data_IF_894453670729
#
_entry.id   IF_894453670729
#
_cell.length_a   1.000
_cell.length_b   1.000
_cell.length_c   1.000
_cell.angle_alpha   90.00
_cell.angle_beta   90.00
_cell.angle_gamma   90.00
#
_symmetry.space_group_name_H-M   'P 1'
#
loop_
_entity.id
_entity.type
_entity.pdbx_description
1 polymer ?
#
# COMPACT_ATOMS: atom_id res chain seq x y z
N UNK A 1 32.18 16.29 38.85
CA UNK A 1 30.24 17.01 38.96
C UNK A 1 30.00 16.30 37.28
N UNK A 2 28.72 15.38 37.38
CA UNK A 2 28.81 14.99 36.30
C UNK A 2 26.90 15.54 36.47
N UNK A 3 26.45 16.24 35.08
CA UNK A 3 25.43 16.80 35.19
C UNK A 3 23.80 15.62 35.61
N UNK A 4 23.05 15.92 36.74
CA UNK A 4 22.20 14.87 36.45
C UNK A 4 20.91 15.39 35.68
N UNK A 5 21.02 13.97 34.25
CA UNK A 5 20.48 14.42 33.30
C UNK A 5 18.53 14.35 34.07
N UNK A 6 18.30 15.52 34.43
CA UNK A 6 16.65 15.79 34.42
C UNK A 6 15.56 15.21 33.66
N UNK A 7 15.06 14.14 33.10
CA UNK A 7 14.21 13.68 32.49
C UNK A 7 13.15 14.06 33.18
N UNK A 8 12.42 15.38 32.03
CA UNK A 8 11.18 15.32 32.66
C UNK A 8 10.02 14.57 32.11
N UNK A 9 8.68 14.58 33.11
CA UNK A 9 7.97 13.88 33.14
C UNK A 9 7.12 14.25 31.55
N UNK A 10 7.41 15.26 30.98
CA UNK A 10 7.37 16.33 29.81
C UNK A 10 7.93 15.33 28.61
N UNK A 11 9.21 15.09 28.79
CA UNK A 11 10.02 14.69 27.79
C UNK A 11 9.40 12.96 27.24
N UNK A 12 9.19 12.44 28.62
CA UNK A 12 8.39 11.20 28.01
C UNK A 12 7.01 11.25 27.72
N UNK A 13 6.38 12.00 28.20
CA UNK A 13 5.13 12.55 27.54
C UNK A 13 5.12 12.72 25.85
N UNK A 14 5.82 13.68 25.89
CA UNK A 14 6.49 13.93 24.01
C UNK A 14 6.61 12.92 23.47
N UNK A 15 7.01 11.86 24.00
CA UNK A 15 7.54 10.71 23.02
C UNK A 15 6.34 9.90 22.92
N UNK A 16 5.98 9.43 23.67
CA UNK A 16 4.71 8.80 23.68
C UNK A 16 3.45 8.86 22.98
N UNK A 17 3.05 10.62 23.36
CA UNK A 17 2.31 11.09 21.71
C UNK A 17 2.32 11.25 20.76
N UNK A 18 3.65 10.67 19.62
CA UNK A 18 3.14 10.62 18.85
C UNK A 18 3.35 8.71 18.25
N UNK A 19 3.70 7.81 19.46
CA UNK A 19 3.25 6.49 19.36
C UNK A 19 1.75 6.10 19.08
N UNK A 20 1.21 7.30 19.64
CA UNK A 20 -0.07 6.78 20.29
C UNK A 20 -1.17 7.58 19.23
N UNK A 21 -0.64 8.77 18.70
CA UNK A 21 -0.85 9.38 17.61
C UNK A 21 -0.92 8.26 16.23
N UNK A 22 0.53 8.22 15.72
CA UNK A 22 0.57 6.74 14.80
C UNK A 22 -0.63 6.02 14.72
N UNK A 23 -0.39 5.12 16.63
CA UNK A 23 -1.06 3.89 16.41
C UNK A 23 -3.32 4.51 15.98
N UNK A 24 -3.11 5.93 16.34
CA UNK A 24 -4.41 5.92 16.40
C UNK A 24 -5.07 6.45 14.42
N UNK A 25 -4.12 6.44 13.66
CA UNK A 25 -4.04 6.73 12.61
C UNK A 25 -3.75 5.41 11.68
N UNK A 26 -3.08 4.94 12.51
CA UNK A 26 -3.02 3.33 11.81
C UNK A 26 -4.30 2.94 11.59
N UNK A 27 -4.55 2.43 12.80
CA UNK A 27 -5.96 2.04 13.33
C UNK A 27 -6.86 2.54 12.30
N UNK A 28 -7.38 3.84 12.59
CA UNK A 28 -7.92 4.74 11.03
C UNK A 28 -7.83 4.04 9.84
N UNK A 29 -6.96 3.93 9.78
CA UNK A 29 -6.50 4.02 7.93
C UNK A 29 -6.24 2.20 7.87
N UNK A 30 -6.58 1.49 8.63
CA UNK A 30 -7.05 0.41 8.68
C UNK A 30 -8.61 -0.37 8.67
N UNK A 31 -9.37 0.63 8.81
CA UNK A 31 -10.97 0.69 8.62
C UNK A 31 -11.57 -0.29 7.41
N UNK A 32 -11.15 0.91 6.44
CA UNK A 32 -11.39 0.36 5.06
C UNK A 32 -10.93 -1.32 4.46
N UNK A 33 -9.75 -1.29 5.01
CA UNK A 33 -9.32 -2.53 4.98
C UNK A 33 -10.07 -3.62 5.69
N UNK A 34 -10.13 -3.58 6.90
CA UNK A 34 -11.19 -4.03 7.46
C UNK A 34 -12.65 -4.70 7.24
N UNK A 35 -13.45 -3.29 6.82
CA UNK A 35 -14.62 -3.48 6.42
C UNK A 35 -14.80 -4.32 4.96
N UNK A 36 -13.78 -4.01 4.09
CA UNK A 36 -13.33 -5.48 3.16
C UNK A 36 -13.18 -6.55 3.08
N UNK A 37 -12.50 -6.69 4.43
CA UNK A 37 -12.20 -7.84 5.09
C UNK A 37 -13.58 -8.70 5.42
N UNK A 38 -14.16 -7.83 6.13
CA UNK A 38 -15.57 -8.30 6.58
C UNK A 38 -16.16 -8.44 5.94
N UNK A 39 -16.24 -7.89 4.66
CA UNK A 39 -17.12 -8.02 3.29
C UNK A 39 -17.27 -9.18 2.97
N UNK A 40 -15.66 -9.73 2.48
CA UNK A 40 -15.24 -10.98 1.58
C UNK A 40 -15.46 -12.61 2.63
N UNK A 41 -16.20 -12.32 3.78
CA UNK A 41 -16.74 -13.24 4.47
C UNK A 41 -18.36 -13.02 4.88
N UNK A 42 -18.77 -12.06 4.47
CA UNK A 42 -20.18 -12.45 5.42
C UNK A 42 -20.87 -13.35 3.69
N UNK A 43 -22.24 -13.86 3.84
CA UNK A 43 -23.34 -13.99 2.82
C UNK A 43 -23.56 -13.34 2.19
N UNK A 44 -23.44 -13.62 0.54
CA UNK A 44 -24.20 -12.38 -0.43
C UNK A 44 -25.30 -10.98 0.72
N UNK A 45 -26.41 -12.34 1.08
CA UNK A 45 -27.57 -12.20 1.07
C UNK A 45 -27.61 -11.03 2.33
N UNK A 46 -26.38 -10.90 3.40
CA UNK A 46 -26.07 -10.26 4.42
C UNK A 46 -24.90 -9.19 4.15
N UNK A 47 -24.90 -8.89 2.75
CA UNK A 47 -24.03 -7.95 2.22
C UNK A 47 -24.69 -6.29 2.70
N UNK A 48 -25.94 -6.05 3.01
CA UNK A 48 -26.39 -4.81 2.75
C UNK A 48 -27.43 -4.85 4.02
N UNK A 49 -27.66 -5.55 4.89
CA UNK A 49 -28.37 -6.02 5.94
C UNK A 49 -27.48 -5.74 7.24
N UNK A 50 -26.16 -6.21 7.54
CA UNK A 50 -25.51 -5.96 8.85
C UNK A 50 -25.09 -4.48 9.19
N UNK A 51 -25.60 -4.00 10.44
CA UNK A 51 -25.69 -2.45 10.94
C UNK A 51 -24.44 -2.81 11.43
N UNK A 52 -23.91 -1.68 11.75
CA UNK A 52 -22.80 -1.71 12.88
C UNK A 52 -21.66 -1.75 12.28
N UNK A 53 -20.68 -2.01 12.92
CA UNK A 53 -18.59 -2.44 13.29
C UNK A 53 -19.01 -3.40 12.42
N UNK A 54 -19.85 -4.21 12.13
CA UNK A 54 -19.64 -5.89 11.22
C UNK A 54 -18.92 -6.72 11.75
N UNK A 55 -18.94 -7.23 13.13
CA UNK A 55 -17.89 -7.82 13.93
C UNK A 55 -18.17 -9.15 13.69
N UNK A 56 -17.94 -10.23 12.97
CA UNK A 56 -17.76 -11.42 12.96
C UNK A 56 -18.18 -12.60 14.00
N UNK A 57 -19.35 -13.43 13.89
CA UNK A 57 -19.98 -13.90 15.27
C UNK A 57 -20.89 -13.69 16.11
N UNK A 58 -20.88 -12.08 16.24
CA UNK A 58 -21.55 -11.09 17.13
C UNK A 58 -22.80 -10.80 16.20
N UNK A 59 -22.68 -10.62 15.18
CA UNK A 59 -23.27 -9.67 13.88
C UNK A 59 -23.89 -10.26 12.81
N UNK A 60 -22.84 -11.44 12.71
CA UNK A 60 -23.25 -12.29 10.99
C UNK A 60 -22.27 -13.65 11.32
N UNK A 61 -23.17 -14.47 10.66
CA UNK A 61 -22.26 -15.53 10.47
C UNK A 61 -21.36 -15.77 9.61
N UNK A 62 -19.83 -15.99 9.82
CA UNK A 62 -18.70 -16.24 9.26
C UNK A 62 -18.74 -17.27 7.62
N UNK A 63 -18.71 -17.35 6.35
CA UNK A 63 -18.73 -17.92 5.31
C UNK A 63 -17.73 -17.95 4.37
N UNK A 64 -17.18 -18.39 3.75
CA UNK A 64 -16.03 -18.80 2.96
C UNK A 64 -16.83 -18.79 1.19
N UNK A 65 -17.97 -18.80 1.03
CA UNK A 65 -18.45 -19.03 0.05
C UNK A 65 -18.27 -17.81 -1.06
N UNK A 66 -17.79 -16.49 -1.14
CA UNK A 66 -17.93 -15.74 -1.74
C UNK A 66 -16.94 -16.13 -2.24
N UNK A 67 -15.33 -16.77 -1.37
CA UNK A 67 -13.72 -16.99 -1.93
C UNK A 67 -14.00 -18.05 -3.04
N UNK A 68 -15.05 -19.55 -2.63
CA UNK A 68 -15.16 -20.42 -3.48
C UNK A 68 -15.98 -20.07 -4.46
N UNK A 69 -17.02 -19.35 -4.50
CA UNK A 69 -17.68 -18.72 -6.05
C UNK A 69 -16.28 -18.05 -6.97
N UNK A 70 -15.93 -17.22 -6.47
CA UNK A 70 -14.95 -16.55 -7.05
C UNK A 70 -13.75 -16.69 -7.71
N UNK A 71 -13.21 -18.03 -6.78
CA UNK A 71 -11.91 -18.99 -7.26
C UNK A 71 -12.21 -19.69 -8.31
N UNK A 72 -13.63 -20.17 -8.05
CA UNK A 72 -14.08 -21.23 -9.30
C UNK A 72 -14.33 -20.63 -10.27
N UNK A 73 -14.90 -18.72 -10.20
CA UNK A 73 -14.88 -18.82 -11.76
C UNK A 73 -13.01 -18.44 -12.88
N UNK A 74 -13.67 -19.28 -13.95
CA UNK A 74 -12.35 -19.09 -14.61
C UNK A 74 -11.80 -18.02 -15.53
N UNK A 75 -12.92 -16.99 -15.33
CA UNK A 75 -13.16 -15.36 -15.36
C UNK A 75 -11.62 -14.86 -14.76
N UNK A 76 -12.14 -14.87 -13.72
CA UNK A 76 -10.98 -14.22 -12.19
C UNK A 76 -9.55 -15.34 -12.16
N UNK A 77 -9.76 -16.44 -12.40
CA UNK A 77 -8.33 -17.01 -12.20
C UNK A 77 -7.87 -16.36 -13.65
N UNK A 78 -8.15 -16.70 -14.39
CA UNK A 78 -7.41 -16.02 -16.12
C UNK A 78 -7.07 -14.29 -15.43
N UNK A 79 -7.87 -13.10 -14.79
CA UNK A 79 -7.55 -11.95 -14.84
C UNK A 79 -6.30 -12.42 -13.73
N UNK A 80 -6.60 -12.98 -12.68
CA UNK A 80 -5.80 -13.01 -11.51
C UNK A 80 -4.10 -13.35 -12.13
N UNK A 81 -3.95 -14.51 -12.82
CA UNK A 81 -2.61 -14.82 -13.68
C UNK A 81 -2.34 -14.03 -14.71
N UNK A 82 -3.15 -13.40 -15.48
CA UNK A 82 -2.92 -12.04 -16.51
C UNK A 82 -1.89 -10.90 -15.49
N UNK A 83 -2.73 -10.43 -14.57
CA UNK A 83 -2.10 -9.73 -13.57
C UNK A 83 -1.30 -9.46 -12.60
N UNK A 84 -0.90 -10.80 -12.43
CA UNK A 84 0.55 -11.29 -11.86
C UNK A 84 1.53 -11.31 -12.69
N UNK A 85 1.37 -12.05 -14.43
CA UNK A 85 2.46 -12.05 -14.84
C UNK A 85 3.02 -10.61 -15.34
N UNK A 86 2.02 -9.79 -15.70
CA UNK A 86 2.10 -8.29 -16.29
C UNK A 86 2.64 -7.47 -15.08
N UNK A 87 2.76 -7.61 -13.88
CA UNK A 87 2.70 -6.97 -12.62
C UNK A 87 4.51 -7.15 -12.20
N UNK A 88 4.90 -8.63 -12.40
CA UNK A 88 6.14 -8.94 -12.20
C UNK A 88 6.78 -9.26 -13.53
N UNK A 89 6.23 -9.42 -14.71
CA UNK A 89 7.12 -9.05 -16.24
C UNK A 89 7.63 -7.55 -15.61
N UNK A 90 6.36 -6.23 -15.84
CA UNK A 90 6.80 -5.21 -15.73
C UNK A 90 7.64 -4.91 -14.72
N UNK A 91 7.53 -5.49 -13.51
CA UNK A 91 8.45 -5.06 -12.49
C UNK A 91 10.12 -5.54 -12.84
N UNK A 92 10.40 -6.42 -13.38
CA UNK A 92 11.49 -7.20 -13.74
C UNK A 92 12.13 -6.13 -14.66
N UNK A 93 11.27 -6.14 -15.49
CA UNK A 93 11.70 -5.02 -17.31
C UNK A 93 11.49 -3.54 -16.74
N UNK A 94 11.14 -2.92 -15.60
CA UNK A 94 11.35 -1.39 -15.37
C UNK A 94 12.55 -1.83 -14.64
N UNK A 95 12.78 -2.81 -13.79
CA UNK A 95 14.51 -2.72 -12.73
C UNK A 95 15.63 -3.03 -14.25
N UNK A 96 15.35 -3.65 -14.67
CA UNK A 96 16.69 -4.59 -15.62
C UNK A 96 17.41 -3.26 -16.60
N UNK A 97 16.29 -2.80 -16.87
CA UNK A 97 16.18 -1.55 -17.41
C UNK A 97 16.56 -0.11 -16.93
N UNK A 98 15.98 0.16 -16.32
CA UNK A 98 15.81 1.36 -15.66
C UNK A 98 16.95 1.52 -14.36
N UNK A 99 17.23 0.55 -13.48
CA UNK A 99 18.47 0.76 -12.81
C UNK A 99 19.68 1.07 -13.48
N UNK A 100 20.57 0.44 -14.58
CA UNK A 100 21.31 0.84 -15.40
C UNK A 100 21.24 2.41 -16.02
N UNK A 101 20.08 2.37 -16.45
CA UNK A 101 20.07 4.07 -16.75
C UNK A 101 19.98 4.95 -15.78
N UNK A 102 19.30 4.79 -14.50
CA UNK A 102 19.49 5.36 -13.50
C UNK A 102 21.54 5.66 -12.52
N UNK A 103 22.00 4.43 -13.16
CA UNK A 103 23.56 4.60 -12.55
C UNK A 103 24.15 5.05 -13.21
N UNK A 104 24.12 5.21 -14.90
CA UNK A 104 24.31 6.10 -15.89
C UNK A 104 24.09 7.77 -15.63
N UNK A 105 23.05 8.00 -15.19
CA UNK A 105 22.78 9.42 -15.12
C UNK A 105 23.30 9.72 -14.04
N UNK A 106 23.71 9.03 -12.95
CA UNK A 106 23.93 9.56 -11.41
C UNK A 106 25.17 8.99 -11.27
N UNK A 107 26.10 8.35 -11.98
CA UNK A 107 27.40 8.34 -12.10
C UNK A 107 28.27 9.06 -13.23
N UNK A 108 28.12 9.33 -14.68
CA UNK A 108 28.76 9.19 -15.51
C UNK A 108 28.16 11.24 -15.79
N UNK A 109 29.27 11.79 -16.61
CA UNK A 109 28.54 12.86 -16.82
C UNK A 109 28.65 13.46 -18.04
N UNK A 110 27.36 13.48 -18.73
CA UNK A 110 26.84 13.62 -20.21
C UNK A 110 26.66 15.05 -20.06
N UNK A 111 27.47 15.48 -21.38
CA UNK A 111 27.50 17.07 -22.11
C UNK A 111 26.50 17.39 -22.86
N UNK A 112 26.07 16.65 -23.49
CA UNK A 112 25.03 16.83 -24.74
C UNK A 112 24.16 15.73 -25.15
N UNK A 113 23.13 15.23 -24.69
CA UNK A 113 22.26 16.43 -23.33
C UNK A 113 22.95 16.18 -22.19
N UNK A 114 22.47 17.21 -21.40
CA UNK A 114 23.14 17.71 -19.82
C UNK A 114 22.34 16.01 -18.84
N UNK A 115 22.60 15.65 -17.89
CA UNK A 115 22.24 14.81 -17.07
C UNK A 115 20.71 15.74 -16.54
N UNK A 116 20.67 17.07 -16.15
CA UNK A 116 19.48 17.71 -16.10
C UNK A 116 18.77 17.98 -16.76
N UNK A 117 18.86 18.06 -18.03
CA UNK A 117 17.93 18.09 -18.79
C UNK A 117 17.32 16.47 -19.23
N UNK A 118 17.76 15.36 -19.48
CA UNK A 118 17.30 13.96 -19.02
C UNK A 118 16.23 14.08 -17.85
N UNK A 119 16.77 14.15 -16.72
CA UNK A 119 16.01 13.84 -15.59
C UNK A 119 14.76 15.22 -15.77
N UNK A 120 14.70 16.11 -16.31
CA UNK A 120 13.78 17.39 -16.59
C UNK A 120 12.32 16.94 -17.52
N UNK A 121 13.17 15.92 -18.39
CA UNK A 121 12.41 15.25 -19.87
C UNK A 121 11.41 14.41 -19.28
N UNK A 122 12.16 13.33 -18.33
CA UNK A 122 11.39 12.32 -18.01
C UNK A 122 10.59 12.85 -16.97
N UNK A 123 10.79 13.81 -16.26
CA UNK A 123 9.41 13.93 -14.77
C UNK A 123 8.62 14.80 -15.78
N UNK A 124 8.95 15.78 -17.00
CA UNK A 124 7.96 16.39 -17.40
C UNK A 124 6.86 15.18 -18.39
N UNK A 125 7.30 14.29 -18.76
CA UNK A 125 6.36 13.37 -19.69
C UNK A 125 5.63 12.55 -18.04
N UNK A 126 5.82 12.76 -17.18
CA UNK A 126 5.59 12.33 -15.92
C UNK A 126 3.93 13.12 -15.37
N UNK A 127 4.09 14.65 -15.37
CA UNK A 127 3.63 15.33 -15.32
C UNK A 127 2.19 15.61 -16.31
N UNK A 128 2.63 15.42 -17.60
CA UNK A 128 1.80 15.69 -18.33
C UNK A 128 0.66 15.41 -18.44
N UNK A 129 -0.94 15.38 -18.38
CA UNK A 129 -2.27 14.47 -17.53
C UNK A 129 -2.52 13.73 -19.13
N UNK A 130 -2.51 12.24 -19.01
CA UNK A 130 -2.60 11.63 -20.26
C UNK A 130 -3.69 11.72 -21.38
#
# INVERSE_FOLDING_TARGET
MNPKKNWSPNAFLGRHSYFILTLIFACFSALPFYWAASLSIRNPAETFSVTGLAVPFLQYQPTLINWIEELIVGETQRALLNSTIIALGTAVGVMVLGAPAAYALSRFSFRRPANKDFTIWFLSQRVLPP
#
